data_IF_027452664005
#
_entry.id   IF_027452664005
#
_cell.length_a   1.000
_cell.length_b   1.000
_cell.length_c   1.000
_cell.angle_alpha   90.00
_cell.angle_beta   90.00
_cell.angle_gamma   90.00
#
_symmetry.space_group_name_H-M   'P 1'
#
loop_
_entity.id
_entity.type
_entity.pdbx_description
1 polymer ?
#
# COMPACT_ATOMS: atom_id res chain seq x y z
N UNK A 1 35.21 -32.21 -29.28
CA UNK A 1 34.15 -31.24 -29.61
C UNK A 1 32.95 -31.05 -29.02
N UNK A 2 32.51 -31.98 -27.78
CA UNK A 2 31.34 -31.34 -27.19
C UNK A 2 31.36 -30.35 -26.35
N UNK A 3 32.56 -30.54 -25.39
CA UNK A 3 33.18 -29.90 -24.33
C UNK A 3 32.91 -28.08 -24.86
N UNK A 4 33.07 -27.73 -25.66
CA UNK A 4 33.09 -26.53 -26.26
C UNK A 4 31.84 -26.11 -26.63
N UNK A 5 30.87 -26.55 -27.27
CA UNK A 5 29.16 -26.57 -27.64
C UNK A 5 28.53 -26.51 -26.45
N UNK A 6 28.84 -26.86 -24.98
CA UNK A 6 28.30 -26.99 -24.18
C UNK A 6 28.43 -25.65 -23.06
N UNK A 7 29.52 -25.25 -23.37
CA UNK A 7 30.10 -24.14 -22.62
C UNK A 7 29.48 -22.81 -23.01
N UNK A 8 29.39 -22.69 -24.54
CA UNK A 8 28.71 -21.83 -25.04
C UNK A 8 27.30 -21.79 -25.11
N UNK A 9 26.34 -22.63 -24.90
CA UNK A 9 25.29 -22.77 -24.54
C UNK A 9 24.49 -22.65 -23.28
N UNK A 10 25.34 -22.66 -22.29
CA UNK A 10 25.28 -22.23 -21.16
C UNK A 10 25.69 -20.88 -20.62
N UNK A 11 26.86 -20.09 -21.40
CA UNK A 11 26.91 -18.81 -21.54
C UNK A 11 26.29 -17.83 -21.89
N UNK A 12 25.59 -18.73 -23.26
CA UNK A 12 24.12 -17.76 -23.90
C UNK A 12 22.48 -17.66 -22.96
N UNK A 13 22.16 -18.51 -21.98
CA UNK A 13 20.95 -19.14 -21.36
C UNK A 13 21.51 -18.02 -19.78
N UNK A 14 22.56 -17.63 -19.59
CA UNK A 14 22.92 -16.27 -18.33
C UNK A 14 23.18 -15.11 -18.80
N UNK A 15 23.04 -15.21 -20.44
CA UNK A 15 23.08 -13.90 -20.82
C UNK A 15 21.55 -13.29 -21.21
N UNK A 16 20.57 -14.15 -20.98
CA UNK A 16 19.34 -13.40 -21.75
C UNK A 16 18.80 -13.01 -20.03
N UNK A 17 18.31 -11.63 -20.22
CA UNK A 17 17.71 -11.15 -19.14
C UNK A 17 16.24 -11.43 -18.37
N UNK A 18 16.11 -12.15 -17.54
CA UNK A 18 15.10 -12.74 -17.66
C UNK A 18 14.07 -11.07 -16.92
N UNK A 19 13.20 -10.88 -18.23
CA UNK A 19 12.23 -9.93 -18.34
C UNK A 19 11.37 -10.19 -17.18
N UNK A 20 11.89 -9.33 -15.93
CA UNK A 20 11.19 -8.97 -14.80
C UNK A 20 10.22 -8.14 -15.22
N UNK A 21 9.06 -8.47 -15.58
CA UNK A 21 8.01 -7.38 -15.74
C UNK A 21 7.62 -6.69 -14.71
N UNK A 22 8.02 -5.86 -14.15
CA UNK A 22 6.98 -4.33 -12.94
C UNK A 22 5.79 -4.50 -13.69
N UNK A 23 4.59 -5.03 -12.40
CA UNK A 23 3.21 -4.53 -12.69
C UNK A 23 3.29 -2.85 -12.57
N UNK A 24 4.19 -2.08 -12.07
CA UNK A 24 4.42 -0.76 -11.92
C UNK A 24 4.76 -0.35 -13.01
N UNK A 25 4.51 0.56 -13.63
CA UNK A 25 4.47 1.64 -14.88
C UNK A 25 5.20 2.83 -14.88
N UNK A 26 5.74 3.14 -16.04
CA UNK A 26 6.13 4.38 -15.73
C UNK A 26 8.03 4.79 -15.55
N UNK A 27 8.75 6.07 -16.06
CA UNK A 27 9.91 6.69 -15.41
C UNK A 27 10.43 5.60 -13.92
N UNK A 28 12.05 5.00 -13.74
CA UNK A 28 11.73 4.36 -12.81
C UNK A 28 12.22 5.77 -11.45
N UNK A 29 12.68 6.92 -12.09
CA UNK A 29 13.16 8.01 -11.80
C UNK A 29 12.25 8.71 -11.25
N UNK A 30 11.11 8.34 -11.21
CA UNK A 30 10.00 8.97 -10.44
C UNK A 30 10.03 8.73 -9.36
N UNK A 31 10.36 7.37 -8.89
CA UNK A 31 10.24 6.46 -7.53
C UNK A 31 11.34 6.47 -6.75
N UNK A 32 12.74 6.75 -8.33
CA UNK A 32 13.68 5.96 -7.24
C UNK A 32 14.81 7.01 -7.99
N UNK A 33 16.24 7.26 -6.56
CA UNK A 33 17.23 7.62 -7.13
C UNK A 33 18.75 6.75 -6.60
N UNK A 34 19.09 6.55 -7.12
CA UNK A 34 20.59 5.97 -6.97
C UNK A 34 21.53 6.28 -6.14
N UNK A 35 21.32 7.47 -6.16
CA UNK A 35 22.76 8.17 -5.13
C UNK A 35 22.30 9.33 -4.56
N UNK A 36 20.94 8.96 -4.34
CA UNK A 36 20.67 10.31 -3.39
C UNK A 36 20.99 12.04 -3.96
N UNK A 37 21.29 11.86 -5.02
CA UNK A 37 21.61 13.50 -5.97
C UNK A 37 21.58 13.45 -7.14
N UNK A 38 20.96 15.19 -7.18
CA UNK A 38 20.12 15.09 -8.74
C UNK A 38 20.96 16.74 -8.93
N UNK A 39 21.47 16.70 -9.82
CA UNK A 39 22.07 17.87 -10.37
C UNK A 39 23.02 19.18 -9.08
N UNK A 40 23.58 17.88 -8.55
CA UNK A 40 25.05 18.56 -6.98
C UNK A 40 23.82 18.72 -6.13
N UNK A 41 22.82 18.67 -5.56
CA UNK A 41 21.59 18.62 -4.95
C UNK A 41 20.88 17.22 -4.63
N UNK A 42 21.46 17.15 -2.91
CA UNK A 42 20.27 15.61 -2.45
C UNK A 42 19.20 15.68 -2.88
N UNK A 43 18.94 14.67 -3.39
CA UNK A 43 16.94 14.29 -3.77
C UNK A 43 16.35 14.04 -2.63
N UNK A 44 16.68 14.13 -1.14
CA UNK A 44 16.11 13.76 -0.21
C UNK A 44 16.79 14.45 0.71
N UNK A 45 16.63 15.04 1.80
CA UNK A 45 17.12 15.46 3.08
C UNK A 45 18.23 14.62 4.09
N UNK A 46 18.31 13.41 3.40
CA UNK A 46 19.07 12.40 3.73
C UNK A 46 20.66 12.63 3.42
N UNK A 47 21.36 12.42 4.02
CA UNK A 47 22.99 12.68 3.36
C UNK A 47 23.17 11.14 2.98
N UNK A 48 22.70 10.09 3.42
CA UNK A 48 22.45 9.08 3.21
C UNK A 48 21.57 8.42 1.74
N UNK A 49 22.67 6.83 1.45
CA UNK A 49 21.41 6.47 0.20
C UNK A 49 19.81 6.30 0.99
N UNK A 50 19.17 6.41 0.41
CA UNK A 50 17.56 6.23 0.86
C UNK A 50 17.42 4.76 1.02
N UNK A 51 16.61 4.48 1.50
CA UNK A 51 16.29 2.95 1.34
C UNK A 51 15.31 2.63 0.29
N UNK A 52 16.38 1.52 -0.07
CA UNK A 52 15.57 0.62 -1.39
C UNK A 52 15.10 1.77 -2.49
N UNK A 53 16.16 2.83 -2.58
CA UNK A 53 16.33 4.01 -3.16
C UNK A 53 15.32 4.88 -3.61
N UNK A 54 14.36 4.96 -2.78
CA UNK A 54 13.07 5.79 -2.99
C UNK A 54 13.07 7.34 -2.80
N UNK A 55 12.60 7.53 -3.68
CA UNK A 55 13.00 9.06 -3.71
C UNK A 55 12.01 9.52 -2.37
N UNK A 56 11.04 9.26 -1.85
CA UNK A 56 10.17 9.47 -0.57
C UNK A 56 10.19 8.10 -0.04
N UNK A 57 9.35 8.85 1.02
CA UNK A 57 8.31 7.60 2.02
C UNK A 57 6.64 7.49 1.36
N UNK A 58 6.01 6.87 2.06
CA UNK A 58 4.30 6.54 1.98
C UNK A 58 3.78 7.75 2.00
N UNK A 59 4.44 8.91 2.42
CA UNK A 59 3.13 10.02 2.28
C UNK A 59 3.77 11.00 1.66
N UNK A 60 4.90 11.15 1.72
CA UNK A 60 5.63 11.91 0.16
C UNK A 60 5.24 11.84 -1.17
N UNK A 61 4.96 10.33 -1.46
CA UNK A 61 4.70 9.81 -2.58
C UNK A 61 3.15 9.39 -2.64
N UNK A 62 1.84 9.34 -1.65
CA UNK A 62 0.44 9.22 -1.60
C UNK A 62 -0.14 10.21 -1.13
N UNK A 63 0.35 11.78 -1.39
CA UNK A 63 -0.21 12.61 -1.32
C UNK A 63 -0.27 13.60 -2.15
N UNK A 64 -1.70 14.36 -2.33
CA UNK A 64 -1.87 14.89 -3.52
C UNK A 64 -3.65 14.43 -3.92
N UNK A 65 -4.39 15.00 -4.97
CA UNK A 65 -5.44 15.26 -5.75
C UNK A 65 -5.63 14.07 -6.66
N UNK A 66 -6.76 13.11 -5.97
CA UNK A 66 -7.31 12.55 -6.79
C UNK A 66 -7.97 12.99 -8.53
N UNK A 67 -7.59 12.44 -9.65
CA UNK A 67 -8.31 13.13 -10.71
C UNK A 67 -8.98 12.02 -11.92
N UNK A 68 -8.85 10.71 -11.05
CA UNK A 68 -9.01 9.73 -11.81
C UNK A 68 -8.07 8.74 -13.31
N UNK A 69 -7.35 9.74 -12.95
CA UNK A 69 -6.57 9.16 -14.24
C UNK A 69 -4.73 8.82 -13.66
N UNK A 70 -4.76 9.18 -12.22
CA UNK A 70 -3.69 9.24 -11.46
C UNK A 70 -3.08 7.45 -11.39
N UNK A 71 -1.76 7.06 -11.43
CA UNK A 71 -1.34 5.99 -11.44
C UNK A 71 -1.02 5.37 -9.96
N UNK A 72 -0.49 6.30 -9.05
CA UNK A 72 -0.74 6.06 -7.32
C UNK A 72 -2.28 6.52 -6.58
N UNK A 73 -2.66 5.99 -6.00
CA UNK A 73 -3.64 6.50 -5.36
C UNK A 73 -3.36 7.42 -4.07
N UNK A 74 -3.43 8.68 -4.03
CA UNK A 74 -3.40 10.00 -3.27
C UNK A 74 -4.31 9.21 -1.66
N UNK A 75 -3.89 9.08 -0.88
CA UNK A 75 -4.61 9.16 0.43
C UNK A 75 -4.56 9.97 1.51
N UNK A 76 -3.89 11.24 1.21
CA UNK A 76 -4.37 12.38 1.93
C UNK A 76 -3.98 13.42 0.79
N UNK A 77 -4.99 14.58 0.89
CA UNK A 77 -4.92 15.87 0.58
C UNK A 77 -5.12 17.47 1.87
N UNK A 78 -4.41 17.94 1.41
CA UNK A 78 -3.85 19.05 2.13
C UNK A 78 -5.73 20.07 1.86
N UNK A 79 -6.27 19.92 0.89
CA UNK A 79 -7.34 20.68 0.28
C UNK A 79 -8.75 19.18 0.79
N UNK A 80 -10.26 19.86 1.17
CA UNK A 80 -10.71 18.92 1.57
C UNK A 80 -11.38 17.87 0.44
N UNK A 81 -11.41 16.72 0.35
CA UNK A 81 -12.12 15.54 -0.87
C UNK A 81 -13.74 16.17 -0.75
N UNK A 82 -13.86 15.92 -2.26
CA UNK A 82 -14.88 16.24 -2.84
C UNK A 82 -15.17 14.39 -2.99
N UNK A 83 -16.71 14.45 -2.26
CA UNK A 83 -17.14 12.86 -2.52
C UNK A 83 -18.28 12.36 -3.71
N UNK A 84 -18.87 14.01 -4.00
CA UNK A 84 -20.28 13.40 -5.29
C UNK A 84 -21.27 12.98 -4.40
N UNK A 85 -22.10 12.06 -5.01
CA UNK A 85 -23.40 11.33 -4.21
C UNK A 85 -22.75 10.22 -4.33
N UNK A 86 -21.90 9.16 -4.68
CA UNK A 86 -21.58 8.10 -4.23
C UNK A 86 -20.03 7.79 -4.35
N UNK A 87 -19.10 8.82 -4.51
CA UNK A 87 -17.85 8.83 -4.66
C UNK A 87 -17.39 7.92 -6.04
N UNK A 88 -17.82 8.16 -7.21
CA UNK A 88 -17.38 7.35 -8.42
C UNK A 88 -17.68 8.20 -9.15
N UNK A 89 -18.26 9.73 -9.02
CA UNK A 89 -18.40 10.47 -10.14
C UNK A 89 -16.83 11.27 -10.57
N UNK A 90 -16.96 11.93 -11.96
CA UNK A 90 -16.04 12.02 -12.65
C UNK A 90 -15.56 13.50 -11.30
N UNK A 91 -16.30 14.03 -10.65
CA UNK A 91 -16.06 15.75 -9.66
C UNK A 91 -15.79 15.17 -8.32
N UNK A 92 -15.68 13.62 -8.00
CA UNK A 92 -14.81 12.98 -6.93
C UNK A 92 -13.58 12.32 -6.76
N UNK A 93 -12.93 13.16 -5.95
CA UNK A 93 -11.42 12.77 -6.08
C UNK A 93 -11.19 11.91 -4.51
N UNK A 94 -11.83 11.33 -4.16
CA UNK A 94 -11.96 10.90 -3.06
C UNK A 94 -11.81 9.29 -3.06
N UNK A 95 -11.07 8.62 -2.29
CA UNK A 95 -10.82 6.88 -2.34
C UNK A 95 -11.95 6.21 -1.23
N UNK A 96 -12.26 4.92 -1.86
CA UNK A 96 -12.31 3.96 -0.79
C UNK A 96 -12.02 4.05 0.50
N UNK A 97 -11.28 3.87 0.56
CA UNK A 97 -10.66 3.51 1.96
C UNK A 97 -10.42 5.18 2.77
N UNK A 98 -11.34 6.59 2.06
CA UNK A 98 -11.58 7.55 2.11
C UNK A 98 -10.00 8.84 2.32
N UNK A 99 -9.87 9.54 2.99
CA UNK A 99 -8.55 10.91 2.86
C UNK A 99 -8.28 11.23 4.25
N UNK A 100 -7.35 11.04 4.69
CA UNK A 100 -6.41 11.34 5.95
C UNK A 100 -6.82 13.13 6.00
N UNK A 101 -7.30 13.79 5.37
CA UNK A 101 -7.68 15.01 5.59
C UNK A 101 -8.52 15.25 6.71
N UNK A 102 -9.33 14.41 7.44
CA UNK A 102 -10.00 14.62 8.50
C UNK A 102 -9.42 14.68 9.54
N UNK A 103 -8.17 13.81 9.65
CA UNK A 103 -7.63 13.85 10.92
C UNK A 103 -6.12 14.99 10.90
N UNK A 104 -5.81 15.12 9.80
CA UNK A 104 -5.01 16.01 9.88
C UNK A 104 -4.70 17.29 8.75
N UNK A 105 -5.66 17.72 8.20
CA UNK A 105 -5.86 19.32 7.45
C UNK A 105 -7.17 19.68 7.54
N UNK A 106 -8.38 19.25 8.10
CA UNK A 106 -9.62 19.58 8.34
C UNK A 106 -9.67 21.03 8.61
N UNK A 107 -8.88 22.05 9.26
CA UNK A 107 -9.00 23.25 10.36
C UNK A 107 -9.60 23.28 11.56
N UNK A 108 -10.93 23.22 11.47
CA UNK A 108 -11.54 23.28 12.94
C UNK A 108 -12.34 21.81 13.10
N UNK A 109 -12.29 21.37 11.62
CA UNK A 109 -12.87 20.08 11.63
C UNK A 109 -12.14 18.97 11.91
N UNK A 110 -11.04 18.89 12.71
CA UNK A 110 -9.79 18.19 13.11
C UNK A 110 -10.18 17.61 13.97
N UNK A 111 -10.18 16.03 13.80
CA UNK A 111 -10.53 15.18 15.12
C UNK A 111 -10.24 13.73 15.21
N UNK A 112 -9.59 13.34 15.60
CA UNK A 112 -8.98 11.80 16.41
C UNK A 112 -10.27 10.73 15.65
N UNK A 113 -11.71 11.10 15.89
CA UNK A 113 -12.51 9.97 15.83
C UNK A 113 -12.75 9.89 14.21
N UNK A 114 -12.33 10.95 13.03
CA UNK A 114 -12.95 10.65 11.65
C UNK A 114 -11.61 9.88 11.18
N UNK A 115 -10.99 9.03 11.81
CA UNK A 115 -10.00 7.76 11.19
C UNK A 115 -8.66 7.21 11.71
N UNK A 116 -7.87 7.36 11.28
CA UNK A 116 -6.22 6.40 12.23
C UNK A 116 -5.48 7.39 11.83
N UNK A 117 -5.15 7.70 12.97
CA UNK A 117 -3.82 8.62 13.46
C UNK A 117 -2.65 7.89 12.47
N UNK A 118 -1.72 8.70 11.60
CA UNK A 118 -0.86 7.33 11.10
C UNK A 118 0.17 8.41 11.04
N UNK A 119 1.39 8.28 11.90
CA UNK A 119 2.75 8.37 11.94
C UNK A 119 3.29 8.86 10.49
N UNK A 120 3.45 10.65 10.40
CA UNK A 120 3.68 11.11 9.24
C UNK A 120 2.35 12.02 9.04
N UNK A 121 1.41 11.60 9.07
CA UNK A 121 0.19 12.48 8.39
C UNK A 121 -0.07 13.12 9.99
N UNK A 122 -0.27 12.61 10.92
CA UNK A 122 -1.52 13.11 12.16
C UNK A 122 -0.69 12.90 13.10
N UNK A 123 -0.83 13.53 14.16
CA UNK A 123 -0.34 13.25 15.37
C UNK A 123 -0.56 12.00 16.43
N UNK A 124 -0.45 11.39 16.94
CA UNK A 124 -0.91 10.15 17.57
C UNK A 124 -2.17 10.32 18.42
N UNK A 125 -3.17 9.82 17.89
CA UNK A 125 -4.44 9.63 19.27
C UNK A 125 -4.62 9.84 20.18
N UNK A 126 -4.95 11.07 20.69
CA UNK A 126 -5.20 11.68 22.09
C UNK A 126 -6.10 10.67 22.69
N UNK A 127 -7.42 10.18 22.53
CA UNK A 127 -7.81 9.44 23.08
C UNK A 127 -7.74 7.58 23.06
N UNK A 128 -7.06 7.24 22.03
CA UNK A 128 -7.09 5.56 22.11
C UNK A 128 -5.42 5.54 22.00
N UNK A 129 -4.68 5.22 23.08
CA UNK A 129 -3.54 4.57 22.97
C UNK A 129 -3.37 3.61 22.29
N UNK A 130 -4.00 2.37 22.41
CA UNK A 130 -4.52 1.07 21.96
C UNK A 130 -5.53 0.78 21.14
N UNK A 131 -5.51 0.12 19.95
CA UNK A 131 -6.59 0.07 19.42
C UNK A 131 -8.16 -0.96 20.10
N UNK A 132 -9.05 -0.22 19.94
CA UNK A 132 -10.10 -0.83 20.95
C UNK A 132 -10.40 -2.65 20.33
N UNK A 133 -10.66 -3.07 21.31
CA UNK A 133 -10.60 -4.65 20.78
C UNK A 133 -9.05 -5.60 20.46
N UNK A 134 -8.30 -4.91 20.25
CA UNK A 134 -6.93 -5.46 20.30
C UNK A 134 -6.42 -6.28 21.24
N UNK A 135 -5.48 -7.12 20.92
CA UNK A 135 -4.82 -7.88 21.53
C UNK A 135 -3.32 -7.19 22.22
N UNK A 136 -3.36 -5.87 21.81
CA UNK A 136 -1.83 -5.47 22.54
C UNK A 136 -0.93 -5.17 21.37
N UNK A 137 -0.96 -6.22 20.46
CA UNK A 137 0.52 -5.87 19.46
C UNK A 137 0.31 -4.87 18.57
N UNK A 138 -0.51 -4.08 18.45
CA UNK A 138 -0.37 -2.55 18.22
C UNK A 138 -0.52 -1.55 19.25
N UNK A 139 0.80 -1.33 19.66
CA UNK A 139 1.14 -0.58 20.85
C UNK A 139 1.91 0.42 20.75
N UNK A 140 2.51 0.72 19.80
CA UNK A 140 3.33 2.17 18.87
C UNK A 140 2.05 2.89 18.21
N UNK A 141 2.36 4.55 17.66
CA UNK A 141 1.69 4.82 16.92
C UNK A 141 1.62 4.04 15.83
N UNK A 142 0.15 4.28 14.98
CA UNK A 142 0.03 3.45 14.00
C UNK A 142 0.41 4.05 12.60
N UNK A 143 1.30 3.16 11.50
CA UNK A 143 2.14 3.68 10.62
C UNK A 143 1.60 2.72 9.34
N UNK A 144 1.91 3.09 7.86
CA UNK A 144 1.04 2.75 6.98
C UNK A 144 1.90 1.12 6.58
N UNK A 145 3.16 0.54 7.00
CA UNK A 145 3.47 -0.73 7.07
C UNK A 145 3.94 -0.98 8.42
N UNK A 146 4.35 -2.28 8.31
CA UNK A 146 5.74 -2.69 8.89
C UNK A 146 4.53 -3.43 10.45
N UNK A 147 5.40 -3.35 11.64
CA UNK A 147 4.83 -4.47 12.93
C UNK A 147 3.85 -3.82 13.70
N UNK A 148 3.82 -2.01 12.98
CA UNK A 148 2.53 -1.39 13.64
C UNK A 148 2.02 -0.64 12.72
N UNK A 149 1.82 -1.48 11.37
CA UNK A 149 1.20 -0.83 10.06
C UNK A 149 0.13 -1.99 9.76
N UNK A 150 -0.67 -1.39 9.17
CA UNK A 150 -2.08 -2.27 8.61
C UNK A 150 -1.19 -3.04 6.90
N UNK A 151 -0.35 -2.08 6.23
CA UNK A 151 -0.06 -2.62 5.30
C UNK A 151 1.19 -3.09 4.71
N UNK A 152 1.63 -4.41 4.68
CA UNK A 152 3.17 -4.61 4.27
C UNK A 152 2.96 -6.14 5.50
N UNK A 153 4.49 -6.88 5.82
CA UNK A 153 4.22 -7.57 6.06
C UNK A 153 4.55 -7.10 8.36
N UNK A 154 3.53 -7.72 8.75
CA UNK A 154 3.67 -7.17 10.02
C UNK A 154 4.78 -7.85 11.37
N UNK A 155 5.42 -8.84 10.74
CA UNK A 155 6.83 -9.81 10.93
C UNK A 155 8.15 -8.38 10.96
N UNK A 156 7.75 -7.61 9.99
CA UNK A 156 8.60 -6.47 9.40
C UNK A 156 9.13 -5.47 10.03
N UNK A 157 10.01 -4.14 10.87
CA UNK A 157 9.21 -3.42 11.87
C UNK A 157 9.51 -2.13 10.30
N UNK A 158 10.56 -2.21 9.81
CA UNK A 158 10.47 -1.18 8.72
C UNK A 158 9.67 -0.93 7.95
N UNK A 159 8.83 -0.05 7.31
CA UNK A 159 7.97 0.16 6.78
C UNK A 159 8.23 -0.07 5.06
N UNK A 160 8.94 0.58 4.62
CA UNK A 160 9.77 0.18 3.01
C UNK A 160 10.02 -0.91 3.35
N UNK A 161 10.52 -2.08 3.98
CA UNK A 161 11.38 -3.02 4.02
C UNK A 161 9.90 -3.89 4.26
N UNK A 162 8.86 -3.66 4.98
CA UNK A 162 7.71 -4.64 5.00
C UNK A 162 7.07 -4.54 3.59
N UNK A 163 7.15 -4.13 2.84
CA UNK A 163 6.88 -3.76 1.74
C UNK A 163 7.49 -3.57 -0.09
N UNK A 164 8.76 -4.30 0.65
CA UNK A 164 10.14 -4.58 -0.29
C UNK A 164 9.76 -5.43 -1.43
N UNK A 165 9.40 -4.73 -3.02
CA UNK A 165 9.44 -5.72 -4.15
C UNK A 165 8.07 -5.74 -4.21
N UNK A 166 6.73 -5.75 -2.97
CA UNK A 166 5.46 -6.07 -3.15
C UNK A 166 4.94 -5.34 -4.33
N UNK A 167 5.38 -3.89 -4.37
CA UNK A 167 4.94 -2.90 -5.41
C UNK A 167 5.02 -3.38 -6.45
N UNK A 168 6.10 -4.06 -7.03
CA UNK A 168 6.33 -4.15 -8.56
C UNK A 168 5.58 -5.65 -8.56
N UNK A 169 5.03 -6.13 -8.30
CA UNK A 169 4.12 -7.67 -8.09
C UNK A 169 2.34 -7.41 -8.05
N UNK A 170 2.30 -6.44 -7.56
CA UNK A 170 0.95 -6.41 -7.17
C UNK A 170 0.07 -6.90 -8.02
N UNK A 171 -1.14 -7.82 -7.75
CA UNK A 171 -1.78 -8.37 -8.38
C UNK A 171 -2.82 -7.49 -8.43
N UNK A 172 -3.14 -7.33 -9.82
CA UNK A 172 -4.24 -6.62 -10.76
C UNK A 172 -5.60 -7.05 -11.16
N UNK A 173 -5.66 -8.85 -10.76
CA UNK A 173 -6.92 -9.64 -10.70
C UNK A 173 -7.83 -9.15 -9.66
N UNK A 174 -9.25 -8.99 -9.95
CA UNK A 174 -10.46 -8.72 -9.31
C UNK A 174 -10.21 -9.88 -7.53
N UNK A 175 -9.88 -10.44 -7.94
CA UNK A 175 -9.76 -11.26 -6.60
C UNK A 175 -8.29 -11.38 -6.29
N UNK A 176 -8.06 -11.09 -4.83
CA UNK A 176 -6.48 -11.25 -4.79
C UNK A 176 -6.74 -12.40 -3.43
N UNK A 177 -5.77 -13.56 -3.51
CA UNK A 177 -5.79 -14.83 -2.74
C UNK A 177 -4.76 -14.81 -1.68
N UNK A 178 -4.60 -13.91 -1.52
CA UNK A 178 -3.86 -13.31 -0.20
C UNK A 178 -1.89 -14.52 -0.01
N UNK A 179 -2.13 -15.05 -0.95
CA UNK A 179 -0.69 -16.01 -1.04
C UNK A 179 0.24 -15.17 -1.38
N UNK A 180 0.74 -14.32 -1.22
CA UNK A 180 1.24 -13.80 -1.32
C UNK A 180 1.45 -12.17 -0.74
N UNK A 181 1.92 -10.81 -0.27
CA UNK A 181 1.62 -9.67 -0.08
C UNK A 181 1.37 -9.15 -1.17
N UNK A 182 1.94 -9.23 -2.27
CA UNK A 182 1.73 -8.61 -3.86
C UNK A 182 0.16 -9.08 -3.88
N UNK A 183 0.07 -10.63 -3.56
CA UNK A 183 -1.80 -11.11 -4.09
C UNK A 183 -2.57 -10.67 -2.94
N UNK A 184 -2.19 -9.75 -1.73
CA UNK A 184 -3.27 -9.85 -0.59
C UNK A 184 -3.71 -8.21 -0.88
N UNK A 185 -5.19 -8.68 -0.47
CA UNK A 185 -6.27 -7.13 -0.41
C UNK A 185 -5.72 -5.95 -0.47
N UNK A 186 -5.40 -4.90 -0.40
CA UNK A 186 -4.76 -3.87 -0.14
C UNK A 186 -3.82 -3.66 0.26
N UNK A 187 -2.66 -4.50 -0.24
CA UNK A 187 -1.43 -5.57 0.48
C UNK A 187 -1.73 -5.40 2.02
N UNK A 188 -2.58 -5.83 2.53
CA UNK A 188 -3.09 -6.26 3.67
C UNK A 188 -2.67 -7.75 3.72
N UNK A 189 -1.25 -8.06 4.69
CA UNK A 189 -0.72 -9.50 4.10
C UNK A 189 -1.59 -10.64 4.92
N UNK A 190 -1.61 -11.52 3.47
CA UNK A 190 -2.05 -12.79 3.91
C UNK A 190 -3.98 -12.26 3.70
N UNK A 191 -4.14 -11.47 3.58
CA UNK A 191 -6.30 -11.23 3.46
C UNK A 191 -6.29 -11.07 2.20
N UNK A 192 -7.38 -12.42 1.89
CA UNK A 192 -8.05 -12.34 0.78
C UNK A 192 -9.24 -11.48 0.52
N UNK A 193 -9.53 -10.34 -0.84
CA UNK A 193 -10.84 -9.92 -1.16
C UNK A 193 -10.94 -9.44 -2.38
N UNK A 194 -12.02 -9.14 -2.71
CA UNK A 194 -12.47 -8.11 -3.57
C UNK A 194 -11.72 -7.25 -3.94
N UNK A 195 -10.78 -7.04 -4.47
CA UNK A 195 -10.11 -5.62 -5.86
C UNK A 195 -11.01 -5.30 -6.65
N UNK A 196 -12.18 -4.08 -6.67
CA UNK A 196 -12.73 -3.77 -7.83
C UNK A 196 -12.14 -2.20 -8.15
N UNK A 197 -12.08 -2.13 -9.44
CA UNK A 197 -10.87 -0.73 -9.62
C UNK A 197 -12.48 0.09 -9.68
N UNK A 198 -13.34 0.36 -9.40
CA UNK A 198 -14.42 1.37 -9.33
C UNK A 198 -15.14 0.55 -7.82
N UNK A 199 -15.50 1.64 -7.14
CA UNK A 199 -16.59 1.64 -5.71
C UNK A 199 -18.04 1.22 -6.67
N UNK A 200 -18.45 0.35 -7.60
CA UNK A 200 -19.82 -0.50 -7.90
C UNK A 200 -20.20 -0.50 -6.39
N UNK A 201 -21.49 0.00 -6.33
CA UNK A 201 -22.19 0.59 -4.84
C UNK A 201 -22.69 -1.52 -4.22
N UNK A 202 -21.63 -2.42 -4.72
CA UNK A 202 -22.26 -3.76 -4.31
C UNK A 202 -20.70 -4.67 -3.42
N UNK A 203 -20.90 -4.58 -2.08
CA UNK A 203 -20.18 -5.69 -1.52
C UNK A 203 -18.39 -5.70 -1.71
N UNK A 204 -17.84 -4.64 -0.32
CA UNK A 204 -16.27 -5.18 0.04
C UNK A 204 -16.87 -6.90 1.01
N UNK A 205 -15.95 -8.11 0.08
CA UNK A 205 -16.23 -9.10 0.84
C UNK A 205 -14.73 -9.30 1.37
N UNK A 206 -14.33 -9.55 2.26
CA UNK A 206 -12.75 -9.37 2.84
C UNK A 206 -12.93 -10.56 3.97
N UNK A 207 -12.50 -11.78 3.40
CA UNK A 207 -12.17 -13.02 4.28
C UNK A 207 -11.04 -13.50 5.41
N UNK A 208 -10.89 -13.78 6.77
CA UNK A 208 -9.72 -13.93 7.25
C UNK A 208 -9.52 -15.53 7.43
N UNK A 209 -9.20 -15.68 7.16
CA UNK A 209 -8.74 -17.75 6.89
C UNK A 209 -8.33 -17.87 8.35
N UNK A 210 -8.61 -18.25 9.43
CA UNK A 210 -8.26 -18.87 10.80
C UNK A 210 -7.91 -20.07 10.30
N UNK A 211 -6.91 -20.45 10.34
CA UNK A 211 -6.57 -22.27 10.51
C UNK A 211 -7.06 -22.77 11.59
N UNK A 212 -8.31 -23.41 11.59
CA UNK A 212 -8.45 -23.99 12.62
C UNK A 212 -9.43 -25.21 11.47
N UNK A 213 -8.97 -26.17 11.94
CA UNK A 213 -8.98 -27.73 10.92
C UNK A 213 -10.42 -27.87 10.98
N UNK A 214 -11.45 -28.12 10.42
CA UNK A 214 -12.96 -28.23 10.57
C UNK A 214 -13.63 -27.90 9.36
N UNK A 215 -14.10 -29.28 8.68
CA UNK A 215 -15.37 -29.81 7.68
C UNK A 215 -16.04 -28.14 7.08
N UNK A 216 -15.60 -27.82 5.71
CA UNK A 216 -16.44 -27.10 4.72
C UNK A 216 -16.54 -25.57 4.55
N UNK A 217 -16.22 -24.83 3.06
CA UNK A 217 -16.20 -23.57 2.87
C UNK A 217 -16.80 -22.98 3.93
N UNK A 218 -16.11 -21.69 4.50
CA UNK A 218 -17.13 -20.62 5.21
C UNK A 218 -18.42 -19.30 4.53
N UNK A 219 -19.80 -20.44 4.95
CA UNK A 219 -20.49 -19.17 4.51
C UNK A 219 -20.31 -17.87 4.76
N UNK A 220 -20.52 -17.30 3.46
CA UNK A 220 -20.12 -15.60 3.35
C UNK A 220 -21.39 -14.93 4.51
N UNK A 221 -20.82 -14.53 6.08
CA UNK A 221 -21.59 -13.56 6.62
C UNK A 221 -21.86 -12.17 6.10
N UNK A 222 -23.31 -11.81 6.20
CA UNK A 222 -23.39 -10.80 5.34
C UNK A 222 -23.65 -9.16 6.82
N UNK A 223 -22.40 -8.48 7.10
CA UNK A 223 -22.12 -7.33 7.67
C UNK A 223 -22.46 -6.55 7.00
N UNK A 224 -23.96 -5.77 7.05
CA UNK A 224 -24.00 -4.58 6.51
C UNK A 224 -23.43 -3.65 7.79
N UNK A 225 -22.58 -2.75 7.17
CA UNK A 225 -22.40 -1.40 7.90
C UNK A 225 -23.72 -0.53 7.85
N UNK A 226 -24.22 0.02 8.46
CA UNK A 226 -25.32 0.81 8.88
C UNK A 226 -25.23 2.08 7.62
#
# INVERSE_FOLDING_TARGET
>A
MMRHTICCTVLVLLAIPVAGSARVTGPCVNCHTMHNSQNNFPVTDSGSPNNALLVSDCVGCHTGTNNGVNDTPYVFDTSPPMYGDTGTETTANTLAGGNFYWVAAGGTLIDDRFGHNVAGIAAPDASLSLPPGGDGTFNTQLRCAGTSGCHGRQGVSEQISAMKGTHHYKDHTIWQDGTTLAKSYRFLDTIQGLGIRRMNSTRIICSTTSTTAGTGPPKPTRHQAP
#
